data_IF_774654636595
#
_entry.id   IF_774654636595
#
_cell.length_a   1.000
_cell.length_b   1.000
_cell.length_c   1.000
_cell.angle_alpha   90.00
_cell.angle_beta   90.00
_cell.angle_gamma   90.00
#
_symmetry.space_group_name_H-M   'P 1'
#
loop_
_entity.id
_entity.type
_entity.pdbx_description
1 polymer ?
#
# COMPACT_ATOMS: atom_id res chain seq x y z
N UNK A 1 -1.56 -10.82 -15.12
CA UNK A 1 -2.14 -10.00 -14.88
C UNK A 1 -1.52 -8.97 -13.58
N UNK A 2 -0.60 -7.97 -13.94
CA UNK A 2 0.60 -7.53 -12.59
C UNK A 2 0.06 -7.21 -11.80
N UNK A 3 0.28 -7.48 -10.14
CA UNK A 3 -0.60 -7.34 -8.73
C UNK A 3 0.27 -6.17 -8.15
N UNK A 4 -0.16 -4.83 -7.72
CA UNK A 4 0.41 -4.21 -6.85
C UNK A 4 -0.94 -4.11 -6.05
N UNK A 5 -0.30 -3.93 -4.61
CA UNK A 5 -0.70 -3.55 -3.54
C UNK A 5 -0.53 -2.45 -3.28
N UNK A 6 -1.19 -0.92 -2.61
CA UNK A 6 -1.08 0.07 -2.36
C UNK A 6 -1.30 0.73 -0.76
N UNK A 7 -0.48 0.99 0.19
CA UNK A 7 -0.63 0.76 1.37
C UNK A 7 -0.88 2.20 1.68
N UNK A 8 -1.77 2.82 2.28
CA UNK A 8 -2.25 4.15 2.62
C UNK A 8 -1.94 3.91 4.48
N UNK A 9 -1.23 3.67 5.07
CA UNK A 9 -1.10 2.71 6.44
C UNK A 9 -1.30 3.38 7.36
N UNK A 10 -2.83 3.61 8.55
CA UNK A 10 -3.03 4.16 9.52
C UNK A 10 -2.78 3.02 10.80
N UNK A 11 -2.70 3.99 11.73
CA UNK A 11 -2.84 2.82 13.15
C UNK A 11 -4.09 2.39 13.41
N UNK A 12 -4.74 1.50 13.63
CA UNK A 12 -6.16 1.10 14.05
C UNK A 12 -6.44 1.22 14.92
N UNK A 13 -5.39 1.77 16.21
CA UNK A 13 -6.01 1.82 17.72
C UNK A 13 -6.79 2.93 18.32
N UNK A 14 -7.28 3.43 17.30
CA UNK A 14 -8.08 4.95 17.41
C UNK A 14 -8.90 5.04 16.42
N UNK A 15 -10.63 4.81 16.79
CA UNK A 15 -11.93 4.98 15.91
C UNK A 15 -11.24 6.89 15.27
N UNK A 16 -10.60 7.14 14.04
CA UNK A 16 -10.79 8.48 13.71
C UNK A 16 -10.92 8.43 12.60
N UNK A 17 -11.40 9.94 11.90
CA UNK A 17 -11.32 10.03 10.48
C UNK A 17 -10.56 10.36 9.80
N UNK A 18 -9.66 9.38 9.41
CA UNK A 18 -8.22 9.31 8.67
C UNK A 18 -8.82 9.84 7.17
N UNK A 19 -8.34 10.80 6.75
CA UNK A 19 -8.37 11.33 5.54
C UNK A 19 -8.45 10.37 4.44
N UNK A 20 -9.02 10.53 3.24
CA UNK A 20 -9.28 9.80 2.09
C UNK A 20 -8.06 9.66 1.55
N UNK A 21 -7.26 8.99 0.90
CA UNK A 21 -5.99 8.41 0.84
C UNK A 21 -5.78 8.64 -0.73
N UNK A 22 -5.70 9.78 -0.87
CA UNK A 22 -5.88 10.67 -1.98
C UNK A 22 -4.55 10.24 -3.16
N UNK A 23 -3.57 10.01 -2.54
CA UNK A 23 -1.81 9.96 -3.24
C UNK A 23 -1.70 8.88 -3.53
N UNK A 24 -2.33 7.27 -2.84
CA UNK A 24 -2.46 5.97 -3.56
C UNK A 24 -3.23 6.18 -4.82
N UNK A 25 -5.17 6.47 -4.47
CA UNK A 25 -5.88 6.66 -5.39
C UNK A 25 -5.28 7.32 -7.03
N UNK A 26 -4.71 8.54 -6.88
CA UNK A 26 -4.12 9.11 -7.90
C UNK A 26 -3.26 7.94 -8.43
N UNK A 27 -2.42 7.78 -8.29
CA UNK A 27 -1.43 6.59 -8.59
C UNK A 27 -2.30 5.23 -9.55
N UNK A 28 -3.31 5.11 -8.03
CA UNK A 28 -3.53 3.51 -8.94
C UNK A 28 -4.81 4.16 -10.31
N UNK A 29 -5.24 5.41 -10.48
CA UNK A 29 -6.12 6.01 -11.12
C UNK A 29 -5.32 5.90 -12.59
N UNK A 30 -3.93 6.64 -12.69
CA UNK A 30 -3.28 6.72 -13.56
C UNK A 30 -2.39 6.08 -14.29
N UNK A 31 -2.70 4.76 -13.39
CA UNK A 31 -2.05 3.43 -13.83
C UNK A 31 -2.43 2.43 -14.45
N UNK A 32 -4.65 2.70 -13.73
CA UNK A 32 -5.38 2.16 -14.54
C UNK A 32 -5.79 2.58 -15.71
N UNK A 33 -5.59 3.82 -15.99
CA UNK A 33 -5.82 4.73 -17.26
C UNK A 33 -4.75 3.94 -18.55
N UNK A 34 -3.21 4.00 -17.95
CA UNK A 34 -2.49 3.76 -18.49
C UNK A 34 -2.25 2.11 -19.16
N UNK A 35 -2.72 1.29 -18.42
CA UNK A 35 -2.18 -0.36 -18.25
C UNK A 35 -3.34 -1.08 -18.41
N UNK A 36 -4.61 -0.55 -18.18
CA UNK A 36 -6.28 -1.24 -18.81
C UNK A 36 -6.53 -2.34 -18.11
N UNK A 37 -6.08 -3.18 -19.05
CA UNK A 37 -6.00 -5.06 -18.45
C UNK A 37 -4.97 -5.57 -18.42
N UNK A 38 -3.93 -4.93 -18.19
CA UNK A 38 -2.64 -5.59 -17.54
C UNK A 38 -2.76 -5.58 -16.48
N UNK A 39 -3.19 -4.91 -15.56
CA UNK A 39 -2.82 -4.39 -13.83
C UNK A 39 -4.26 -4.87 -13.22
N UNK A 40 -3.90 -5.58 -11.68
CA UNK A 40 -4.44 -5.63 -10.45
C UNK A 40 -4.08 -4.62 -9.06
N UNK A 41 -5.05 -3.65 -9.20
CA UNK A 41 -4.51 -2.89 -7.77
C UNK A 41 -5.39 -3.00 -6.81
N UNK A 42 -4.75 -3.25 -5.53
CA UNK A 42 -5.69 -3.39 -4.06
C UNK A 42 -4.99 -2.35 -3.62
N UNK A 43 -6.14 -1.55 -2.94
CA UNK A 43 -5.34 -0.45 -1.69
C UNK A 43 -5.92 -0.76 0.04
N UNK A 44 -5.20 -0.55 0.43
CA UNK A 44 -5.04 -1.18 1.67
C UNK A 44 -4.98 0.24 2.48
N UNK A 45 -5.67 0.20 4.01
CA UNK A 45 -5.75 1.53 4.92
C UNK A 45 -5.21 0.10 6.07
N UNK A 46 -5.32 -0.70 6.26
CA UNK A 46 -4.71 -1.05 7.58
C UNK A 46 -4.04 -2.08 7.69
N UNK A 47 -2.87 -1.92 8.38
CA UNK A 47 -1.52 -2.82 8.22
C UNK A 47 -1.88 -5.04 7.92
N UNK A 48 -3.01 -4.80 9.12
CA UNK A 48 -3.17 -5.89 9.25
C UNK A 48 -4.49 -7.07 8.15
N UNK A 49 -4.92 -5.88 7.30
CA UNK A 49 -5.23 -6.44 6.16
C UNK A 49 -4.29 -6.72 5.31
N UNK A 50 -3.26 -5.31 4.83
CA UNK A 50 -2.10 -5.89 3.64
C UNK A 50 -1.97 -7.16 4.32
N UNK A 51 -0.83 -7.26 5.45
CA UNK A 51 -0.71 -8.30 5.58
C UNK A 51 -1.30 -9.84 5.52
N UNK A 52 -2.32 -9.82 5.95
CA UNK A 52 -3.39 -10.73 5.53
C UNK A 52 -3.41 -11.07 3.91
N UNK A 53 -2.99 -10.06 3.37
CA UNK A 53 -3.82 -10.05 1.53
C UNK A 53 -1.53 -10.51 1.21
N UNK A 54 -0.76 -10.23 1.73
CA UNK A 54 0.71 -10.53 1.50
C UNK A 54 0.70 -11.94 1.51
N UNK A 55 0.29 -12.30 2.97
CA UNK A 55 0.54 -14.09 3.44
C UNK A 55 -0.16 -14.72 2.65
N UNK A 56 -1.77 -14.35 2.49
CA UNK A 56 -2.57 -15.24 0.92
C UNK A 56 -1.92 -15.26 -0.28
N UNK A 57 -1.59 -14.03 -0.85
CA UNK A 57 -1.60 -13.98 -2.65
C UNK A 57 -0.63 -12.76 -2.69
N UNK A 58 0.87 -12.90 -2.30
CA UNK A 58 1.51 -11.47 -2.46
C UNK A 58 1.62 -10.93 -3.71
N UNK A 59 1.94 -9.48 -3.53
CA UNK A 59 2.08 -9.04 -5.17
C UNK A 59 2.93 -8.81 -5.67
N UNK A 60 3.17 -8.55 -7.09
CA UNK A 60 4.36 -8.05 -7.54
C UNK A 60 4.89 -7.06 -7.21
N UNK A 61 4.20 -5.91 -6.72
CA UNK A 61 4.62 -4.59 -6.44
C UNK A 61 3.91 -4.19 -5.11
N UNK A 62 5.02 -3.85 -4.19
CA UNK A 62 4.35 -3.16 -3.02
C UNK A 62 4.42 -1.40 -3.14
N UNK A 63 3.34 -0.56 -3.07
CA UNK A 63 3.55 1.12 -2.84
C UNK A 63 3.28 1.45 -1.53
N UNK A 64 3.61 1.86 -1.26
CA UNK A 64 3.50 2.38 0.87
C UNK A 64 3.75 3.96 1.31
N UNK A 65 2.12 4.21 1.37
CA UNK A 65 2.33 5.91 1.75
C UNK A 65 3.86 6.43 2.53
N UNK A 66 4.42 7.31 2.56
CA UNK A 66 5.38 7.81 3.61
C UNK A 66 4.91 8.47 4.41
N UNK A 67 4.61 8.53 5.29
CA UNK A 67 4.36 9.66 6.86
C UNK A 67 5.05 9.42 7.82
N UNK A 68 5.02 10.32 8.86
CA UNK A 68 5.47 10.08 9.88
C UNK A 68 5.65 9.51 10.57
N UNK A 69 4.36 9.06 10.86
CA UNK A 69 3.65 8.61 11.76
C UNK A 69 3.94 6.88 11.24
N UNK A 70 4.75 6.32 9.98
CA UNK A 70 5.04 5.24 9.69
C UNK A 70 6.46 5.15 9.44
N UNK A 71 7.44 6.14 10.26
CA UNK A 71 8.70 5.94 10.33
C UNK A 71 9.45 4.75 10.49
N UNK A 72 9.22 3.87 11.83
CA UNK A 72 9.45 3.00 12.07
C UNK A 72 8.90 1.90 11.19
N UNK A 73 8.19 1.51 10.50
CA UNK A 73 7.84 0.74 9.59
C UNK A 73 8.77 0.86 7.92
N UNK A 74 9.17 2.27 7.42
CA UNK A 74 10.25 2.65 7.06
C UNK A 74 11.05 2.01 7.39
N UNK A 75 11.92 2.29 7.99
CA UNK A 75 13.00 1.82 8.51
C UNK A 75 13.43 0.48 8.27
N UNK A 76 12.46 -0.86 8.99
CA UNK A 76 12.27 -2.03 9.05
C UNK A 76 11.98 -2.35 7.55
N UNK A 77 11.47 -1.78 6.55
CA UNK A 77 11.50 -2.26 5.21
C UNK A 77 12.27 -1.62 4.41
N UNK A 78 13.46 -0.78 4.82
CA UNK A 78 15.23 -0.06 4.41
C UNK A 78 15.89 -1.01 4.49
N UNK A 79 16.45 -2.02 5.51
CA UNK A 79 17.30 -2.96 5.56
C UNK A 79 17.40 -3.92 6.32
N UNK A 80 18.38 -4.94 6.31
CA UNK A 80 18.86 -5.83 5.22
C UNK A 80 18.41 -6.57 4.37
N UNK A 81 17.92 -6.57 3.04
CA UNK A 81 17.69 -7.38 2.03
C UNK A 81 16.47 -6.96 1.04
N UNK A 82 17.16 -6.80 -0.13
CA UNK A 82 16.87 -5.43 -1.16
C UNK A 82 16.34 -4.39 -1.37
N UNK A 83 17.75 -3.68 -1.47
CA UNK A 83 18.68 -2.98 -2.27
C UNK A 83 19.64 -2.58 -1.74
#
# INVERSE_FOLDING_TARGET
>A
MLKIYLGDLVYDTFNTNYVVPLNIAYIAAYVKEKYLSDIDIVRFKYPQELEKAIKFAPPDILGLSNYSWNEQLNYLLRWPNVW
#
